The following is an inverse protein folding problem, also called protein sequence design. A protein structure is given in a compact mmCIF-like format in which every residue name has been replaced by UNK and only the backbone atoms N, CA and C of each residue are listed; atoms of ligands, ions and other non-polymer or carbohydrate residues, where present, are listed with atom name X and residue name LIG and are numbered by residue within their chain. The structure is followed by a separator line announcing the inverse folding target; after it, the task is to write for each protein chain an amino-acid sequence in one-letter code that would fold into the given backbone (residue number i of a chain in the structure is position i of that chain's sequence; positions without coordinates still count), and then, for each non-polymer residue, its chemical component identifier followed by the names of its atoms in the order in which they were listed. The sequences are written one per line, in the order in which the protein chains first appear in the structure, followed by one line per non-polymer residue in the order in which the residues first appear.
data_IF_299617332837
#
_entry.id   IF_299617332837
#
_cell.length_a   1.000
_cell.length_b   1.000
_cell.length_c   1.000
_cell.angle_alpha   90.00
_cell.angle_beta   90.00
_cell.angle_gamma   90.00
#
_symmetry.space_group_name_H-M   'P 1'
#
loop_
_entity.id
_entity.type
_entity.pdbx_description
1 polymer ?
#
# COMPACT_ATOMS: atom_id res chain seq x y z
N UNK A 1 -5.21 21.09 35.82
CA UNK A 1 -5.66 21.13 34.23
C UNK A 1 -6.36 19.93 33.77
N UNK A 2 -7.78 19.85 33.54
CA UNK A 2 -8.25 18.71 33.16
C UNK A 2 -7.54 18.54 32.01
N UNK A 3 -7.35 17.51 31.62
CA UNK A 3 -6.83 16.91 30.29
C UNK A 3 -7.98 16.23 29.98
N UNK A 4 -8.86 17.27 28.38
CA UNK A 4 -10.17 16.54 28.34
C UNK A 4 -9.82 15.71 27.37
N UNK A 5 -10.24 14.09 28.09
CA UNK A 5 -9.80 13.10 26.67
C UNK A 5 -10.82 12.84 25.82
N UNK A 6 -11.42 13.85 25.19
CA UNK A 6 -12.33 14.29 23.75
C UNK A 6 -11.72 14.93 23.59
N UNK A 7 -11.23 15.41 22.18
CA UNK A 7 -10.76 16.34 21.09
C UNK A 7 -11.90 16.43 19.93
N UNK A 8 -13.37 17.39 20.12
CA UNK A 8 -14.21 18.02 19.36
C UNK A 8 -13.34 18.58 17.70
N UNK A 9 -14.31 18.49 16.90
CA UNK A 9 -13.94 19.29 15.48
C UNK A 9 -14.13 20.74 16.01
N UNK A 10 -14.94 20.48 16.45
CA UNK A 10 -15.89 22.21 16.63
C UNK A 10 -15.10 22.94 17.12
N UNK A 11 -13.97 22.72 18.16
CA UNK A 11 -13.11 22.89 18.61
C UNK A 11 -11.61 24.31 18.24
N UNK A 12 -12.20 23.96 16.92
CA UNK A 12 -11.09 24.41 15.49
C UNK A 12 -11.44 25.25 14.92
N UNK A 13 -11.51 26.54 14.91
CA UNK A 13 -11.96 27.29 13.66
C UNK A 13 -12.13 26.90 12.38
N UNK A 14 -10.55 26.63 11.62
CA UNK A 14 -10.95 25.85 10.64
C UNK A 14 -11.48 24.96 10.00
N UNK A 15 -12.40 24.38 11.13
CA UNK A 15 -13.10 22.88 10.77
C UNK A 15 -14.40 23.28 10.94
N UNK A 16 -14.85 24.66 11.63
CA UNK A 16 -16.28 25.28 11.78
C UNK A 16 -16.72 25.24 10.11
N UNK A 17 -17.98 24.02 10.02
CA UNK A 17 -18.34 24.48 8.45
C UNK A 17 -19.59 25.33 8.57
N UNK A 18 -19.81 26.29 7.67
CA UNK A 18 -20.72 27.36 7.17
C UNK A 18 -21.79 26.94 6.14
N UNK A 19 -21.93 25.98 6.44
CA UNK A 19 -23.40 24.93 5.90
C UNK A 19 -23.71 23.85 6.88
N UNK A 20 -25.27 22.91 6.29
CA UNK A 20 -25.78 22.12 6.80
C UNK A 20 -25.66 20.62 7.70
N UNK A 21 -24.07 20.30 7.58
CA UNK A 21 -24.00 18.72 7.70
C UNK A 21 -23.32 19.16 9.38
N UNK A 22 -24.29 18.82 10.30
CA UNK A 22 -23.80 18.50 11.44
C UNK A 22 -23.17 16.95 12.03
N UNK A 23 -22.09 17.00 11.43
CA UNK A 23 -21.48 15.60 11.85
C UNK A 23 -20.48 16.79 13.07
N UNK A 24 -20.58 16.41 14.13
CA UNK A 24 -19.96 16.62 15.90
C UNK A 24 -18.31 15.85 15.37
N UNK A 25 -17.71 16.04 14.92
CA UNK A 25 -16.65 14.85 14.58
C UNK A 25 -15.86 15.07 15.81
N UNK A 26 -15.45 13.94 16.70
CA UNK A 26 -14.57 14.27 17.56
C UNK A 26 -13.33 12.66 17.47
N UNK A 27 -12.59 12.74 17.85
CA UNK A 27 -11.46 11.85 18.55
C UNK A 27 -11.72 11.75 20.10
N UNK A 28 -11.73 10.04 20.18
CA UNK A 28 -11.65 9.95 21.53
C UNK A 28 -10.56 9.16 22.17
N UNK A 29 -9.78 9.79 22.81
CA UNK A 29 -8.36 9.09 23.34
C UNK A 29 -8.42 8.24 24.81
N UNK A 30 -9.53 8.02 25.16
CA UNK A 30 -10.18 6.74 26.67
C UNK A 30 -10.36 5.96 25.91
N UNK A 31 -10.18 5.41 24.34
CA UNK A 31 -10.20 4.38 23.55
C UNK A 31 -8.36 3.47 24.33
N UNK A 32 -7.96 4.38 24.17
CA UNK A 32 -6.14 4.22 24.01
C UNK A 32 -6.12 3.36 25.83
N UNK A 33 -4.95 2.37 25.49
CA UNK A 33 -4.79 1.48 26.75
C UNK A 33 -4.22 2.04 27.93
N UNK A 34 -3.01 3.18 27.59
CA UNK A 34 -2.12 4.04 28.53
C UNK A 34 -2.15 5.05 28.62
N UNK A 35 -2.13 5.83 29.83
CA UNK A 35 -1.64 7.09 29.54
C UNK A 35 -1.01 7.71 28.70
N UNK A 36 0.61 7.08 28.61
CA UNK A 36 1.49 7.75 27.70
C UNK A 36 1.23 7.83 25.52
N UNK A 37 0.23 6.78 25.94
CA UNK A 37 -0.04 6.78 24.28
C UNK A 37 -1.37 7.86 24.14
N UNK A 38 -2.28 7.97 25.23
CA UNK A 38 -2.93 9.11 24.95
C UNK A 38 -2.07 10.77 24.75
N UNK A 39 -0.91 10.86 25.16
CA UNK A 39 -0.80 11.90 25.22
C UNK A 39 0.22 11.90 24.00
N UNK A 40 0.60 10.69 23.46
CA UNK A 40 1.25 10.80 21.85
C UNK A 40 0.12 11.05 20.88
N UNK A 41 -0.68 10.36 21.23
CA UNK A 41 -2.01 10.68 19.99
C UNK A 41 -2.47 11.99 20.28
N UNK A 42 -2.86 12.66 21.49
CA UNK A 42 -3.08 14.10 21.45
C UNK A 42 -2.36 15.13 20.65
N UNK A 43 -1.17 14.80 21.07
CA UNK A 43 -0.56 15.76 19.90
C UNK A 43 -0.27 15.85 18.40
N UNK A 44 -0.77 14.54 18.47
CA UNK A 44 -0.34 14.55 17.04
C UNK A 44 -1.75 15.00 16.66
N UNK A 45 -2.68 14.27 17.13
CA UNK A 45 -4.08 14.76 16.72
C UNK A 45 -4.29 16.72 17.07
N UNK A 46 -3.84 17.02 18.03
CA UNK A 46 -4.14 18.09 17.53
C UNK A 46 -3.21 18.95 16.92
N UNK A 47 -2.37 18.98 16.12
CA UNK A 47 -1.87 19.34 15.02
C UNK A 47 -2.18 19.14 13.67
N UNK A 48 -2.90 17.82 13.52
CA UNK A 48 -3.90 17.29 12.49
C UNK A 48 -5.05 18.68 12.66
N UNK A 49 -5.57 18.55 13.60
CA UNK A 49 -6.98 19.62 14.08
C UNK A 49 -6.20 20.79 13.40
N UNK A 50 -5.57 21.45 13.61
CA UNK A 50 -4.97 22.80 13.35
C UNK A 50 -4.47 22.95 11.86
N UNK A 51 -4.01 21.82 11.45
CA UNK A 51 -3.64 22.21 10.22
C UNK A 51 -4.08 21.46 8.99
N UNK A 52 -5.61 20.52 9.40
CA UNK A 52 -6.20 19.50 8.04
C UNK A 52 -7.90 20.21 7.77
N UNK A 53 -7.78 19.63 6.67
CA UNK A 53 -9.30 19.99 6.32
C UNK A 53 -10.36 19.02 6.94
N UNK A 54 -11.26 19.50 7.06
CA UNK A 54 -12.38 18.70 7.40
C UNK A 54 -12.94 17.33 6.97
N UNK A 55 -12.84 16.96 5.75
CA UNK A 55 -12.75 15.72 4.91
C UNK A 55 -11.54 15.04 5.13
N UNK A 56 -10.09 15.33 5.50
CA UNK A 56 -9.11 14.47 5.96
C UNK A 56 -9.20 14.23 7.56
N UNK A 57 -9.65 15.14 8.50
CA UNK A 57 -9.62 14.52 9.66
C UNK A 57 -11.30 13.58 10.19
N UNK A 58 -12.38 13.51 9.31
CA UNK A 58 -13.10 12.35 8.92
C UNK A 58 -12.33 11.05 8.36
N UNK A 59 -11.03 10.74 7.44
CA UNK A 59 -10.57 9.63 7.33
C UNK A 59 -9.31 9.51 8.71
N UNK A 60 -9.07 10.32 9.04
CA UNK A 60 -8.06 10.21 10.19
C UNK A 60 -8.86 9.75 11.54
N UNK A 61 -10.26 9.87 11.67
CA UNK A 61 -11.00 9.54 12.68
C UNK A 61 -11.33 7.95 12.59
N UNK A 62 -11.61 7.25 11.28
CA UNK A 62 -11.56 6.25 11.27
C UNK A 62 -10.17 5.27 10.88
N UNK A 63 -9.03 6.18 10.62
CA UNK A 63 -8.13 5.61 11.04
C UNK A 63 -7.75 5.15 11.97
N UNK A 64 -7.76 6.18 13.10
CA UNK A 64 -7.43 6.35 14.39
C UNK A 64 -8.44 5.26 15.29
N UNK A 65 -9.32 5.10 15.04
CA UNK A 65 -10.45 3.99 15.54
C UNK A 65 -10.09 2.51 15.65
N UNK A 66 -9.60 2.30 14.12
CA UNK A 66 -8.90 1.22 13.91
C UNK A 66 -7.64 0.86 14.88
N UNK A 67 -6.48 1.80 14.49
CA UNK A 67 -5.38 1.90 15.79
C UNK A 67 -5.83 1.80 17.29
N UNK A 68 -6.63 2.29 18.19
CA UNK A 68 -7.00 2.37 18.79
C UNK A 68 -7.49 0.73 19.45
N UNK A 69 -8.39 0.39 18.44
CA UNK A 69 -8.41 -1.62 18.62
C UNK A 69 -6.89 -2.34 18.52
N UNK A 70 -6.47 -1.78 17.28
CA UNK A 70 -5.11 -2.72 17.31
C UNK A 70 -3.85 -2.46 18.89
N UNK A 71 -4.07 -1.26 19.00
CA UNK A 71 -3.67 -0.83 20.38
C UNK A 71 -3.81 -2.12 21.65
N UNK A 72 -4.97 -2.01 21.84
CA UNK A 72 -5.62 -2.77 22.60
C UNK A 72 -5.74 -4.41 22.45
N UNK A 73 -5.33 -4.52 21.43
CA UNK A 73 -5.13 -6.34 21.17
C UNK A 73 -4.27 -6.57 21.70
N UNK A 74 -4.50 -8.45 21.97
CA UNK A 74 -3.07 -9.41 23.64
C UNK A 74 -2.08 -8.93 23.00
N UNK A 75 -1.51 -8.72 21.41
CA UNK A 75 -0.54 -8.41 21.09
C UNK A 75 0.27 -7.08 21.79
N UNK A 76 -0.29 -6.14 21.91
CA UNK A 76 0.33 -5.27 22.81
C UNK A 76 0.10 -4.75 23.91
N UNK A 77 -0.13 -5.73 24.77
CA UNK A 77 -0.67 -5.55 26.32
C UNK A 77 0.41 -5.18 27.24
N UNK A 78 1.89 -5.44 26.71
CA UNK A 78 3.29 -4.98 27.59
C UNK A 78 3.53 -3.61 26.76
N UNK A 79 3.06 -2.74 25.98
CA UNK A 79 3.83 -2.25 25.20
C UNK A 79 2.28 -0.51 26.16
N UNK A 80 3.22 0.48 26.66
CA UNK A 80 3.12 1.86 27.54
C UNK A 80 3.23 2.80 26.49
N UNK A 81 4.48 2.54 25.51
CA UNK A 81 4.66 4.16 24.25
C UNK A 81 4.71 3.34 23.11
N UNK A 82 3.96 4.19 21.77
CA UNK A 82 4.83 3.44 20.53
C UNK A 82 6.32 3.79 20.46
N UNK A 83 7.23 4.34 21.55
CA UNK A 83 8.18 4.24 21.41
C UNK A 83 9.31 3.19 21.70
N UNK A 84 8.59 2.13 21.92
CA UNK A 84 9.04 0.80 22.55
C UNK A 84 9.24 -0.42 21.25
N UNK A 85 9.01 0.07 20.43
CA UNK A 85 9.05 -0.64 19.43
C UNK A 85 9.28 -0.23 18.04
N UNK A 86 10.64 -0.29 17.11
CA UNK A 86 11.01 0.34 15.74
C UNK A 86 9.44 0.91 15.03
N UNK A 87 9.63 1.63 14.63
CA UNK A 87 8.42 2.17 13.33
C UNK A 87 8.07 0.57 12.11
N UNK A 88 9.06 0.24 11.93
CA UNK A 88 8.42 -0.69 11.12
C UNK A 88 8.09 -1.97 11.42
N UNK A 89 8.42 -2.42 12.98
CA UNK A 89 8.01 -3.54 13.41
C UNK A 89 6.19 -3.19 13.88
N UNK A 90 6.19 -1.83 14.43
CA UNK A 90 4.48 -1.31 14.38
C UNK A 90 3.77 -1.62 13.21
N UNK A 91 3.85 -1.48 11.91
CA UNK A 91 3.48 -1.57 10.53
C UNK A 91 3.72 -3.01 10.05
N UNK A 92 4.20 -3.26 10.55
CA UNK A 92 4.31 -4.68 10.32
C UNK A 92 2.94 -5.65 11.06
N UNK A 93 3.30 -5.16 12.35
CA UNK A 93 1.91 -6.09 12.80
C UNK A 93 0.79 -5.45 12.91
N UNK A 94 0.69 -3.69 12.36
CA UNK A 94 -0.86 -3.42 12.24
C UNK A 94 -1.45 -4.03 10.59
N UNK A 95 -0.33 -3.94 9.69
CA UNK A 95 -0.72 -5.17 8.84
C UNK A 95 -1.66 -6.57 8.84
N UNK A 96 -0.64 -7.31 9.85
CA UNK A 96 -0.52 -8.44 10.42
C UNK A 96 -2.44 -8.44 11.18
N UNK A 97 -2.84 -7.70 11.99
CA UNK A 97 -3.96 -7.57 12.99
C UNK A 97 -4.76 -6.51 11.58
N UNK A 98 -4.77 -6.05 10.80
CA UNK A 98 -5.80 -5.74 9.87
C UNK A 98 -6.00 -6.68 8.95
N UNK A 99 -5.81 -7.49 8.02
CA UNK A 99 -5.83 -9.03 7.52
C UNK A 99 -6.88 -9.65 8.65
N UNK A 100 -6.41 -10.40 10.23
CA UNK A 100 -6.91 -10.72 11.00
C UNK A 100 -8.51 -10.56 11.28
N UNK A 101 -8.52 -9.08 10.96
CA UNK A 101 -10.12 -8.31 11.11
C UNK A 101 -10.64 -8.22 10.09
N UNK A 102 -10.48 -8.68 8.70
CA UNK A 102 -10.95 -8.28 7.63
C UNK A 102 -10.56 -7.03 6.79
N UNK A 103 -9.74 -5.98 7.29
CA UNK A 103 -9.64 -4.92 7.07
C UNK A 103 -8.71 -5.10 5.68
N UNK A 104 -8.99 -4.25 4.77
CA UNK A 104 -8.02 -4.04 3.85
C UNK A 104 -6.57 -3.37 3.89
N UNK A 105 -5.54 -4.29 3.57
CA UNK A 105 -3.85 -3.15 4.03
C UNK A 105 -3.77 -2.11 2.41
N UNK A 106 -4.39 -2.34 1.44
CA UNK A 106 -4.69 -2.06 0.22
C UNK A 106 -5.43 -0.52 -0.36
N UNK A 107 -5.49 0.79 -0.39
CA UNK A 107 -6.21 1.22 -1.17
C UNK A 107 -6.16 1.49 -2.72
N UNK A 108 -7.40 1.03 -3.20
CA UNK A 108 -7.15 1.25 -4.83
C UNK A 108 -7.55 2.63 -5.27
N UNK A 109 -6.57 3.50 -6.42
CA UNK A 109 -6.77 4.73 -7.07
C UNK A 109 -7.01 4.55 -8.28
N UNK A 110 -8.20 5.05 -8.62
CA UNK A 110 -8.57 5.20 -10.23
C UNK A 110 -7.93 6.71 -10.65
N UNK A 111 -6.96 6.27 -11.63
CA UNK A 111 -6.28 8.06 -12.57
C UNK A 111 -7.89 7.68 -12.95
N UNK A 112 -8.01 9.43 -13.46
CA UNK A 112 -8.89 10.44 -14.85
C UNK A 112 -8.85 9.46 -15.89
N UNK A 113 -7.85 8.66 -16.26
CA UNK A 113 -7.71 7.57 -17.50
C UNK A 113 -8.48 6.33 -17.24
N UNK A 114 -9.13 6.12 -16.02
CA UNK A 114 -9.33 4.81 -15.96
C UNK A 114 -8.18 3.52 -15.49
N UNK A 115 -7.11 4.06 -15.33
CA UNK A 115 -5.77 3.12 -14.81
C UNK A 115 -5.71 3.07 -13.07
N UNK A 116 -6.24 1.56 -12.91
CA UNK A 116 -5.94 1.77 -11.95
C UNK A 116 -4.34 1.45 -10.96
N UNK A 117 -4.29 1.77 -9.99
CA UNK A 117 -3.36 1.79 -9.06
C UNK A 117 -3.74 1.56 -7.43
N UNK A 118 -2.54 0.91 -6.82
CA UNK A 118 -3.13 0.70 -5.52
C UNK A 118 -1.72 1.27 -4.59
N UNK A 119 -2.21 1.97 -3.53
CA UNK A 119 -1.65 2.68 -2.44
C UNK A 119 -1.92 1.64 -1.11
N UNK A 120 -1.16 2.22 -0.12
CA UNK A 120 -1.37 1.96 1.07
C UNK A 120 -3.00 2.11 1.71
N UNK A 121 -3.32 1.87 2.70
CA UNK A 121 -4.60 1.67 3.16
C UNK A 121 -4.51 2.99 4.08
N UNK A 122 -5.77 3.71 4.33
CA UNK A 122 -5.76 5.37 5.11
C UNK A 122 -5.11 4.89 6.64
N UNK A 123 -5.32 3.51 7.41
CA UNK A 123 -5.02 3.19 8.65
C UNK A 123 -4.18 3.26 8.87
N UNK A 124 -2.79 2.42 7.57
CA UNK A 124 -1.41 2.59 7.94
C UNK A 124 -0.50 3.89 7.47
N UNK A 125 -0.96 4.40 6.61
CA UNK A 125 -0.54 5.86 6.53
C UNK A 125 -0.90 6.48 7.39
N UNK A 126 -1.85 6.40 7.86
CA UNK A 126 -2.34 7.76 9.49
C UNK A 126 -1.10 7.15 10.67
N UNK A 127 -1.10 5.79 10.87
CA UNK A 127 0.05 5.20 11.64
C UNK A 127 1.15 5.49 12.03
N UNK A 128 1.87 5.71 10.22
CA UNK A 128 3.11 5.54 9.74
C UNK A 128 3.33 6.91 10.47
N UNK A 129 2.29 8.42 9.78
CA UNK A 129 2.65 9.58 10.10
C UNK A 129 2.46 10.25 11.50
N UNK A 130 1.67 9.14 12.62
CA UNK A 130 1.95 9.41 13.98
C UNK A 130 3.53 8.85 14.78
N UNK A 131 3.88 7.56 14.07
CA UNK A 131 5.22 7.14 14.47
C UNK A 131 6.13 8.37 13.75
N UNK A 132 6.07 8.53 12.24
CA UNK A 132 6.91 10.04 11.96
C UNK A 132 6.92 11.41 13.11
N UNK A 133 5.55 11.58 13.34
CA UNK A 133 5.44 12.73 13.83
C UNK A 133 6.60 12.29 15.36
N UNK A 134 6.06 11.59 16.37
CA UNK A 134 6.59 10.97 17.55
C UNK A 134 8.40 11.00 17.60
N UNK A 135 8.54 10.72 16.59
CA UNK A 135 10.07 10.57 16.07
C UNK A 135 11.04 11.30 16.21
N UNK A 136 12.21 11.72 16.57
CA UNK A 136 13.01 12.76 16.81
C UNK A 136 13.19 13.36 15.57
N UNK A 137 12.90 14.76 15.58
CA UNK A 137 13.22 15.41 14.50
C UNK A 137 14.67 15.25 13.78
N UNK A 138 14.74 14.90 12.52
CA UNK A 138 15.76 14.58 12.19
C UNK A 138 16.41 16.09 11.31
N UNK A 139 17.17 16.93 12.61
CA UNK A 139 17.81 18.31 12.48
C UNK A 139 19.13 18.19 11.67
N UNK A 140 19.47 16.93 10.80
CA UNK A 140 21.05 16.93 10.35
C UNK A 140 20.74 17.63 8.71
N UNK A 141 21.41 18.54 7.95
CA UNK A 141 21.12 18.85 7.15
C UNK A 141 20.66 17.90 6.10
N UNK A 142 19.27 18.79 4.70
CA UNK A 142 18.65 17.19 4.37
C UNK A 142 19.41 16.43 3.16
N UNK A 143 20.31 17.22 3.23
CA UNK A 143 21.30 16.13 2.10
C UNK A 143 21.90 15.07 3.00
N UNK A 144 22.33 15.14 4.15
CA UNK A 144 22.74 13.95 4.99
C UNK A 144 21.77 13.05 5.24
N UNK A 145 20.72 13.20 5.19
CA UNK A 145 19.10 12.29 5.32
C UNK A 145 19.57 11.11 3.98
N UNK A 146 18.43 9.88 4.08
CA UNK A 146 18.62 9.20 3.45
C UNK A 146 17.09 9.57 2.37
N UNK A 147 16.17 10.47 3.07
CA UNK A 147 15.51 10.95 2.31
C UNK A 147 15.25 12.06 2.55
N UNK A 148 15.48 12.60 0.75
CA UNK A 148 15.16 14.44 1.19
C UNK A 148 13.69 14.87 0.47
N UNK A 149 13.04 15.50 1.52
CA UNK A 149 12.12 16.32 1.18
C UNK A 149 12.72 17.97 0.68
N UNK A 150 12.27 17.54 -0.96
CA UNK A 150 12.63 18.72 -1.93
C UNK A 150 12.46 20.00 -1.50
N UNK A 151 11.78 20.15 -0.93
CA UNK A 151 11.43 21.33 -0.30
C UNK A 151 12.67 22.12 0.63
N UNK A 152 12.99 21.48 1.27
CA UNK A 152 13.90 21.99 1.67
C UNK A 152 15.72 21.83 2.00
N UNK A 153 15.49 21.35 0.63
CA UNK A 153 17.14 21.93 -0.03
C UNK A 153 17.03 22.95 -0.69
N UNK A 154 17.94 23.60 -0.45
CA UNK A 154 18.52 25.54 -0.72
C UNK A 154 18.94 25.46 -2.34
N UNK A 155 18.10 24.50 -3.48
CA UNK A 155 18.30 24.30 -4.79
C UNK A 155 17.56 25.02 -5.46
N UNK A 156 17.28 25.92 -6.38
CA UNK A 156 16.25 25.15 -7.43
C UNK A 156 16.03 24.10 -8.08
N UNK A 157 14.71 23.79 -7.98
CA UNK A 157 14.49 22.36 -8.54
C UNK A 157 13.79 22.48 -9.53
N UNK A 158 13.93 22.17 -10.75
CA UNK A 158 13.00 22.39 -12.33
C UNK A 158 12.17 21.32 -11.80
N UNK A 159 11.01 21.92 -11.52
CA UNK A 159 9.68 21.09 -11.30
C UNK A 159 8.72 20.68 -12.66
N UNK A 160 8.40 19.46 -12.40
CA UNK A 160 7.60 19.20 -13.32
C UNK A 160 5.84 19.15 -13.39
N UNK A 161 5.12 20.15 -14.37
CA UNK A 161 3.88 20.50 -13.72
C UNK A 161 3.36 19.11 -13.69
N UNK A 162 3.40 18.09 -14.18
CA UNK A 162 2.61 16.55 -14.41
C UNK A 162 3.22 15.71 -13.17
N UNK A 163 3.92 15.94 -12.61
CA UNK A 163 4.40 14.65 -11.45
C UNK A 163 4.42 15.77 -10.14
N UNK A 164 3.49 14.92 -9.16
CA UNK A 164 3.98 16.11 -8.21
C UNK A 164 4.86 15.13 -7.27
N UNK A 165 6.12 15.16 -7.59
CA UNK A 165 7.35 14.61 -6.74
C UNK A 165 7.89 15.85 -5.38
N UNK A 166 7.79 15.17 -4.09
CA UNK A 166 8.01 16.08 -2.81
C UNK A 166 9.76 15.43 -2.42
N UNK A 167 9.37 14.10 -2.52
CA UNK A 167 10.68 13.23 -1.64
C UNK A 167 11.14 12.16 -2.83
N UNK A 168 12.86 12.44 -2.46
CA UNK A 168 13.79 11.41 -3.34
C UNK A 168 13.96 10.24 -2.08
N UNK A 169 14.07 9.17 -2.30
CA UNK A 169 14.24 8.10 -0.93
C UNK A 169 15.78 7.42 -1.38
N UNK A 170 16.64 7.24 -0.76
CA UNK A 170 17.96 6.53 -1.10
C UNK A 170 17.92 5.16 -0.46
N UNK A 171 17.27 4.90 0.65
CA UNK A 171 17.01 4.08 1.48
C UNK A 171 17.56 2.27 0.49
N UNK A 172 17.03 2.31 -0.71
CA UNK A 172 16.74 1.14 -1.44
C UNK A 172 18.08 0.70 -2.06
N UNK A 173 19.37 2.12 -1.87
CA UNK A 173 20.29 1.46 -1.93
C UNK A 173 21.18 1.13 -1.17
N UNK A 174 21.55 -0.42 -1.50
CA UNK A 174 22.15 -0.85 0.06
C UNK A 174 23.38 -0.83 -0.01
N UNK A 175 24.43 -0.54 -0.89
CA UNK A 175 25.35 -0.57 -0.29
C UNK A 175 25.67 0.87 0.01
N UNK A 176 26.45 1.13 1.54
CA UNK A 176 26.36 2.84 2.43
C UNK A 176 26.81 3.74 1.35
N UNK A 177 28.21 3.04 0.69
CA UNK A 177 28.94 4.23 -0.08
C UNK A 177 28.25 4.39 -1.21
N UNK A 178 28.04 3.29 -2.08
CA UNK A 178 27.02 3.84 -3.35
C UNK A 178 25.85 4.80 -3.03
N UNK A 179 25.46 4.54 -1.87
CA UNK A 179 24.05 5.52 -1.15
C UNK A 179 25.02 7.07 -1.28
N UNK A 180 26.01 7.09 -0.58
CA UNK A 180 26.26 8.57 -0.52
C UNK A 180 27.01 9.19 -1.68
N UNK A 181 27.67 8.01 -2.57
CA UNK A 181 28.08 8.78 -3.69
C UNK A 181 26.87 9.23 -4.82
N UNK A 182 25.35 8.15 -4.87
CA UNK A 182 24.48 8.41 -5.52
C UNK A 182 24.00 10.06 -4.69
N UNK A 183 23.61 10.19 -3.59
CA UNK A 183 23.29 11.21 -2.82
C UNK A 183 24.02 12.81 -3.51
N UNK A 184 25.24 12.52 -3.93
CA UNK A 184 26.10 13.74 -4.42
C UNK A 184 25.90 13.98 -5.53
N UNK A 185 25.55 12.71 -6.49
CA UNK A 185 25.45 12.62 -8.08
C UNK A 185 24.29 13.59 -8.25
N UNK A 186 23.14 13.27 -7.46
CA UNK A 186 21.35 13.33 -7.39
C UNK A 186 21.45 14.84 -7.21
N UNK A 187 22.33 15.45 -6.07
CA UNK A 187 22.26 16.63 -5.81
C UNK A 187 22.62 17.70 -6.46
N UNK A 188 23.83 17.30 -7.59
CA UNK A 188 24.20 17.92 -8.73
C UNK A 188 23.00 17.87 -9.92
N UNK A 189 23.10 16.75 -10.16
CA UNK A 189 21.62 16.87 -11.56
C UNK A 189 20.50 17.74 -11.43
N UNK A 190 19.87 17.18 -9.89
CA UNK A 190 18.86 18.30 -9.36
C UNK A 190 18.65 19.63 -9.95
N UNK A 191 20.05 20.52 -10.49
CA UNK A 191 20.40 21.90 -10.50
C UNK A 191 20.19 21.52 -12.58
N UNK A 192 20.61 20.80 -12.74
CA UNK A 192 20.43 21.08 -14.21
C UNK A 192 19.76 19.93 -14.85
N UNK A 193 18.84 19.07 -14.73
CA UNK A 193 17.85 17.95 -14.88
C UNK A 193 17.16 18.58 -14.41
N UNK A 194 15.48 17.94 -15.13
CA UNK A 194 14.06 17.93 -14.70
C UNK A 194 14.20 16.53 -13.78
N UNK A 195 12.88 17.04 -12.74
CA UNK A 195 12.92 16.13 -11.73
C UNK A 195 12.60 15.02 -11.94
N UNK A 196 12.08 14.39 -12.75
CA UNK A 196 11.09 13.55 -13.67
C UNK A 196 12.41 12.73 -14.11
N UNK A 197 13.85 13.21 -14.88
CA UNK A 197 15.39 11.99 -15.19
C UNK A 197 15.56 11.73 -14.07
N UNK A 198 15.61 12.76 -12.95
CA UNK A 198 16.69 12.56 -11.83
C UNK A 198 15.95 10.96 -11.11
N UNK A 199 14.61 11.12 -10.82
CA UNK A 199 14.08 9.97 -10.44
C UNK A 199 14.03 8.66 -11.16
N UNK A 200 14.28 8.80 -12.81
CA UNK A 200 14.40 7.19 -13.99
C UNK A 200 15.60 7.08 -13.31
N UNK A 201 16.89 8.18 -13.13
CA UNK A 201 18.10 7.80 -12.64
C UNK A 201 18.19 7.10 -11.47
N UNK A 202 17.27 7.51 -10.43
CA UNK A 202 18.05 6.99 -9.29
C UNK A 202 16.75 5.50 -9.18
N UNK A 203 15.92 5.44 -9.85
CA UNK A 203 14.79 4.29 -10.22
C UNK A 203 16.11 3.23 -10.60
N UNK A 204 16.94 3.59 -11.35
CA UNK A 204 18.02 2.36 -12.10
C UNK A 204 19.08 2.55 -10.85
N UNK A 205 19.49 3.05 -10.33
CA UNK A 205 20.33 3.07 -8.99
C UNK A 205 19.78 2.19 -8.45
N UNK A 206 18.42 1.95 -8.13
CA UNK A 206 18.11 0.99 -6.65
C UNK A 206 18.28 -0.32 -7.25
N UNK A 207 17.73 -0.61 -8.72
CA UNK A 207 17.85 -2.06 -9.54
C UNK A 207 18.91 -2.39 -9.24
N UNK A 208 19.83 -1.59 -10.06
CA UNK A 208 21.37 -1.81 -10.05
C UNK A 208 21.99 -2.23 -8.92
N UNK A 209 21.85 -1.37 -7.37
CA UNK A 209 21.97 -1.53 -6.10
C UNK A 209 21.53 -2.77 -5.73
N UNK A 210 20.09 -3.61 -5.70
CA UNK A 210 19.46 -4.71 -5.89
C UNK A 210 20.31 -5.99 -6.45
N UNK A 211 20.64 -5.72 -7.51
CA UNK A 211 21.35 -6.61 -8.51
C UNK A 211 22.71 -7.14 -7.71
N UNK A 212 23.70 -5.85 -7.54
CA UNK A 212 24.92 -5.94 -6.66
C UNK A 212 24.97 -6.77 -5.50
N UNK A 213 23.43 -6.34 -4.87
CA UNK A 213 23.64 -7.27 -3.29
C UNK A 213 24.00 -8.62 -3.91
N UNK A 214 22.92 -9.02 -4.90
CA UNK A 214 22.93 -10.67 -5.03
C UNK A 214 24.10 -11.07 -5.82
N UNK A 215 24.75 -10.59 -6.32
CA UNK A 215 25.46 -11.19 -7.82
C UNK A 215 27.33 -10.72 -7.06
N UNK A 216 26.89 -9.57 -6.55
CA UNK A 216 28.27 -8.89 -6.51
C UNK A 216 28.52 -8.14 -5.24
N UNK A 217 28.03 -8.90 -3.88
CA UNK A 217 27.91 -8.71 -2.64
C UNK A 217 29.64 -8.04 -2.09
N UNK A 218 30.46 -8.48 -2.16
CA UNK A 218 31.82 -7.51 -2.16
C UNK A 218 31.62 -5.78 -2.80
N UNK A 219 31.06 -5.72 -3.85
CA UNK A 219 31.66 -4.11 -4.14
C UNK A 219 30.50 -3.45 -3.28
N UNK A 220 31.33 -2.56 -2.91
CA UNK A 220 30.68 -1.29 -1.53
C UNK A 220 30.56 -0.22 -2.18
N UNK A 221 31.49 0.34 -3.25
CA UNK A 221 31.97 2.04 -3.67
C UNK A 221 31.61 1.39 -5.41
N UNK A 222 30.70 2.84 -5.78
CA UNK A 222 30.90 2.96 -7.56
C UNK A 222 32.66 2.85 -8.28
N UNK A 223 33.58 3.06 -6.70
CA UNK A 223 35.09 3.15 -7.67
C UNK A 223 35.12 1.51 -8.21
N UNK A 224 34.88 0.64 -7.84
CA UNK A 224 35.18 -0.99 -7.72
C UNK A 224 34.15 -1.04 -8.89
N UNK A 225 32.90 -0.54 -9.31
CA UNK A 225 32.11 -0.83 -10.53
C UNK A 225 33.29 -0.71 -12.00
N UNK A 226 33.37 -2.10 -12.72
CA UNK A 226 34.15 -2.14 -13.80
C UNK A 226 32.92 -2.18 -14.68
N UNK A 227 33.76 -2.28 -16.15
CA UNK A 227 32.93 -2.59 -16.94
C UNK A 227 32.09 -3.93 -17.24
N UNK A 228 32.62 -4.97 -16.75
CA UNK A 228 32.13 -6.30 -16.88
C UNK A 228 30.82 -6.36 -15.69
N UNK A 229 30.75 -5.84 -14.46
CA UNK A 229 29.53 -5.62 -13.73
C UNK A 229 28.74 -5.26 -14.40
N UNK A 230 28.90 -3.77 -15.14
CA UNK A 230 27.60 -2.82 -15.97
C UNK A 230 27.14 -3.59 -17.11
N UNK A 231 27.90 -4.00 -17.97
CA UNK A 231 27.34 -5.00 -19.11
C UNK A 231 27.17 -6.53 -18.77
N UNK A 232 27.49 -7.35 -17.35
CA UNK A 232 26.34 -8.23 -16.86
C UNK A 232 25.10 -7.76 -16.44
N UNK A 233 25.02 -6.74 -15.52
CA UNK A 233 23.49 -5.89 -15.09
C UNK A 233 22.77 -5.46 -16.66
N UNK A 234 23.21 -5.08 -17.33
CA UNK A 234 22.94 -4.88 -18.76
C UNK A 234 22.15 -6.14 -19.60
N UNK A 235 22.49 -7.35 -19.25
CA UNK A 235 22.36 -8.29 -20.09
C UNK A 235 21.36 -8.82 -18.95
N UNK A 236 21.36 -8.69 -17.73
CA UNK A 236 20.29 -9.88 -16.72
C UNK A 236 18.88 -8.63 -17.45
N UNK A 237 19.01 -7.36 -16.82
CA UNK A 237 18.02 -6.35 -16.92
C UNK A 237 17.40 -6.77 -18.41
N UNK A 238 17.85 -6.80 -19.41
CA UNK A 238 17.55 -7.47 -20.77
C UNK A 238 16.94 -8.64 -20.69
N UNK A 239 17.23 -9.60 -20.29
CA UNK A 239 16.92 -11.33 -20.43
C UNK A 239 15.72 -11.19 -19.04
N UNK A 240 15.55 -10.52 -18.23
CA UNK A 240 13.93 -10.25 -17.28
C UNK A 240 13.25 -9.95 -18.03
N UNK A 241 13.12 -8.75 -18.80
CA UNK A 241 12.28 -7.66 -19.36
C UNK A 241 12.31 -9.14 -21.05
N UNK A 242 12.73 -9.57 -21.33
CA UNK A 242 12.85 -10.75 -22.31
C UNK A 242 11.44 -11.96 -22.06
N UNK A 243 12.03 -12.12 -20.53
CA UNK A 243 10.80 -13.42 -20.02
C UNK A 243 9.58 -13.34 -18.94
N UNK A 244 9.66 -12.05 -18.87
CA UNK A 244 8.57 -11.45 -18.76
C UNK A 244 7.37 -10.81 -20.04
N UNK A 245 7.80 -10.91 -20.80
CA UNK A 245 7.55 -10.99 -22.76
C UNK A 245 6.50 -11.90 -23.29
N UNK A 246 7.72 -12.97 -22.39
CA UNK A 246 7.69 -14.26 -23.11
C UNK A 246 6.49 -14.94 -22.50
N UNK A 247 6.56 -14.92 -21.18
CA UNK A 247 5.80 -15.05 -20.25
C UNK A 247 4.38 -14.84 -20.36
N UNK A 248 4.38 -13.30 -20.62
CA UNK A 248 2.96 -13.11 -20.92
C UNK A 248 1.97 -13.36 -22.55
N UNK A 249 3.02 -13.78 -23.44
CA UNK A 249 2.51 -14.07 -24.55
C UNK A 249 1.82 -15.39 -24.87
N UNK A 250 2.81 -16.63 -23.97
CA UNK A 250 2.57 -17.62 -23.51
C UNK A 250 1.08 -17.76 -23.00
N UNK A 251 0.75 -16.73 -21.92
CA UNK A 251 -0.27 -16.87 -21.10
C UNK A 251 -1.75 -16.18 -21.67
N UNK A 252 -1.28 -15.09 -22.53
CA UNK A 252 -1.90 -14.70 -23.54
C UNK A 252 -2.92 -16.28 -24.56
N UNK A 253 -1.96 -16.96 -25.10
CA UNK A 253 -2.05 -18.23 -25.68
C UNK A 253 -2.76 -18.98 -25.29
N UNK A 254 -2.52 -19.52 -24.15
CA UNK A 254 -3.30 -20.19 -22.75
C UNK A 254 -4.62 -19.80 -22.78
N UNK A 255 -4.67 -18.34 -22.68
CA UNK A 255 -6.36 -18.02 -22.12
C UNK A 255 -6.81 -17.72 -23.14
N UNK A 256 -6.18 -17.39 -24.78
CA UNK A 256 -7.26 -17.76 -25.82
C UNK A 256 -7.64 -18.83 -26.45
N UNK A 257 -6.95 -20.35 -25.90
CA UNK A 257 -7.14 -21.39 -26.40
C UNK A 257 -8.08 -21.86 -25.05
N UNK A 258 -7.98 -21.50 -24.15
CA UNK A 258 -9.35 -22.06 -22.92
C UNK A 258 -10.47 -21.83 -23.13
N UNK A 259 -10.29 -20.08 -23.78
CA UNK A 259 -11.40 -19.27 -23.92
C UNK A 259 -12.12 -20.31 -25.38
N UNK A 260 -11.41 -20.15 -26.29
CA UNK A 260 -12.00 -21.06 -27.54
C UNK A 260 -12.45 -22.66 -27.02
N UNK A 261 -12.05 -23.56 -26.73
CA UNK A 261 -12.60 -24.34 -26.06
C UNK A 261 -13.80 -24.46 -25.52
N UNK A 262 -13.84 -23.56 -24.24
CA UNK A 262 -15.29 -23.34 -23.47
C UNK A 262 -16.38 -22.58 -24.04
N UNK A 263 -15.46 -22.17 -25.33
CA UNK A 263 -16.63 -20.62 -25.63
C UNK A 263 -16.74 -19.88 -24.98
N UNK A 264 -15.57 -19.29 -24.02
CA UNK A 264 -15.75 -18.14 -22.97
C UNK A 264 -15.59 -17.14 -23.54
N UNK A 265 -16.86 -16.17 -23.79
CA UNK A 265 -17.15 -14.40 -24.08
C UNK A 265 -16.56 -13.59 -22.81
N UNK A 266 -15.48 -13.53 -22.80
CA UNK A 266 -14.97 -12.54 -21.42
C UNK A 266 -15.70 -11.01 -21.49
N UNK A 267 -15.51 -10.62 -22.66
CA UNK A 267 -16.41 -9.00 -23.23
C UNK A 267 -18.11 -9.14 -22.47
N UNK A 268 -18.34 -10.57 -22.41
CA UNK A 268 -19.90 -10.64 -22.00
C UNK A 268 -20.49 -10.81 -20.74
N UNK A 269 -19.00 -10.70 -19.75
CA UNK A 269 -19.39 -11.39 -18.12
C UNK A 269 -20.12 -10.71 -17.77
N UNK A 270 -20.83 -10.54 -16.76
CA UNK A 270 -22.16 -9.90 -16.22
C UNK A 270 -23.33 -9.67 -17.06
N UNK A 271 -22.86 -9.28 -18.41
CA UNK A 271 -24.35 -9.19 -19.48
C UNK A 271 -25.07 -10.10 -19.78
N UNK A 272 -24.50 -11.29 -19.27
CA UNK A 272 -25.51 -12.66 -20.22
C UNK A 272 -24.54 -13.80 -19.97
N UNK A 273 -24.93 -15.05 -21.09
CA UNK A 273 -24.37 -16.14 -20.83
C UNK A 273 -23.04 -15.82 -21.51
N UNK A 274 -22.27 -15.86 -20.76
CA UNK A 274 -20.58 -15.60 -21.44
C UNK A 274 -19.99 -16.58 -21.37
N UNK A 275 -20.70 -18.06 -20.79
CA UNK A 275 -19.79 -19.84 -21.20
C UNK A 275 -20.43 -20.35 -21.95
N UNK A 276 -20.21 -20.53 -23.58
CA UNK A 276 -20.70 -21.38 -23.80
C UNK A 276 -20.93 -22.98 -23.43
N UNK A 277 -19.86 -23.70 -22.65
CA UNK A 277 -20.29 -24.82 -22.22
C UNK A 277 -19.57 -24.59 -20.36
N UNK A 278 -19.81 -25.37 -19.45
CA UNK A 278 -19.13 -25.08 -18.18
C UNK A 278 -17.90 -26.28 -18.63
N UNK A 279 -17.00 -25.87 -18.03
CA UNK A 279 -15.34 -26.03 -17.74
C UNK A 279 -15.51 -27.04 -16.93
N UNK A 280 -15.93 -27.74 -16.04
CA UNK A 280 -15.94 -28.77 -15.16
C UNK A 280 -16.96 -29.93 -15.69
N UNK A 281 -16.13 -30.17 -16.50
CA UNK A 281 -16.61 -31.36 -16.93
C UNK A 281 -15.53 -32.93 -16.96
N UNK A 282 -16.45 -34.41 -16.36
CA UNK A 282 -15.14 -35.33 -16.39
C UNK A 282 -14.82 -35.78 -17.84
N UNK A 283 -14.37 -36.86 -17.88
CA UNK A 283 -13.59 -37.05 -19.26
C UNK A 283 -14.68 -37.49 -20.37
N UNK A 284 -16.00 -37.95 -19.92
CA UNK A 284 -16.90 -38.13 -20.95
C UNK A 284 -17.59 -37.12 -21.36
N UNK A 285 -17.34 -35.32 -21.18
CA UNK A 285 -17.96 -34.04 -21.09
C UNK A 285 -19.51 -34.32 -20.66
N UNK A 286 -19.23 -35.07 -19.60
CA UNK A 286 -20.57 -34.63 -18.46
C UNK A 286 -20.29 -33.98 -17.41
N UNK A 287 -21.43 -32.75 -16.78
CA UNK A 287 -20.83 -31.44 -16.17
C UNK A 287 -21.17 -32.19 -14.84
N UNK A 288 -19.61 -32.62 -14.28
CA UNK A 288 -19.22 -32.91 -12.80
C UNK A 288 -20.54 -32.48 -11.94
N UNK A 289 -21.72 -32.99 -11.57
CA UNK A 289 -22.48 -32.49 -10.33
C UNK A 289 -21.92 -32.17 -9.19
N UNK A 290 -22.55 -31.09 -8.60
CA UNK A 290 -21.89 -30.13 -7.67
C UNK A 290 -20.29 -29.90 -7.47
N UNK A 291 -19.77 -29.66 -8.41
CA UNK A 291 -18.20 -29.50 -8.52
C UNK A 291 -18.28 -28.14 -7.88
N UNK A 292 -18.68 -27.04 -8.47
CA UNK A 292 -18.72 -25.73 -8.13
C UNK A 292 -19.09 -25.59 -6.27
N UNK A 293 -20.08 -25.90 -5.81
CA UNK A 293 -20.71 -26.68 -5.29
C UNK A 293 -19.85 -26.84 -3.71
N UNK A 294 -19.00 -27.97 -4.00
CA UNK A 294 -17.97 -28.95 -3.46
C UNK A 294 -16.79 -28.33 -3.14
N UNK A 295 -16.17 -27.38 -4.52
CA UNK A 295 -15.11 -26.41 -4.27
C UNK A 295 -15.63 -25.35 -3.23
N UNK A 296 -16.98 -24.97 -3.04
CA UNK A 296 -17.77 -23.39 -2.10
C UNK A 296 -17.34 -23.93 -0.72
N UNK A 297 -17.81 -25.30 -0.47
CA UNK A 297 -17.82 -26.15 0.67
C UNK A 297 -16.32 -25.91 1.59
N UNK A 298 -15.27 -25.77 0.69
CA UNK A 298 -13.94 -26.43 1.17
C UNK A 298 -13.41 -24.97 1.43
N UNK A 299 -13.54 -23.51 0.66
CA UNK A 299 -13.61 -22.69 1.22
C UNK A 299 -13.36 -22.05 2.20
N UNK A 300 -12.71 -20.93 3.11
CA UNK A 300 -13.01 -20.86 4.11
C UNK A 300 -14.21 -19.69 4.30
N UNK A 301 -14.16 -18.84 3.40
CA UNK A 301 -15.41 -18.08 3.15
C UNK A 301 -16.88 -18.53 3.43
N UNK A 302 -16.84 -19.73 2.96
CA UNK A 302 -17.74 -20.20 2.93
C UNK A 302 -18.12 -21.32 3.97
N UNK A 303 -17.30 -21.69 5.06
CA UNK A 303 -17.23 -22.71 6.48
C UNK A 303 -17.63 -20.99 7.17
N UNK A 304 -17.44 -19.45 7.41
CA UNK A 304 -17.45 -18.49 8.01
C UNK A 304 -18.44 -18.44 7.53
N UNK A 305 -19.54 -18.03 6.43
CA UNK A 305 -20.63 -18.21 6.58
C UNK A 305 -21.29 -18.98 6.89
N UNK A 306 -21.41 -20.19 6.78
CA UNK A 306 -22.17 -20.82 7.58
C UNK A 306 -22.04 -21.46 9.27
N UNK A 307 -21.11 -20.50 9.77
CA UNK A 307 -20.66 -20.86 11.12
C UNK A 307 -21.40 -19.54 11.36
N UNK A 308 -21.49 -18.22 10.76
CA UNK A 308 -22.10 -16.71 10.91
C UNK A 308 -23.97 -16.89 10.72
N UNK A 309 -24.18 -18.09 9.50
CA UNK A 309 -25.91 -18.27 9.61
C UNK A 309 -26.28 -19.86 9.75
N UNK A 310 -25.84 -20.38 11.23
CA UNK A 310 -26.06 -21.70 11.27
C UNK A 310 -27.49 -22.31 10.84
N UNK A 311 -28.56 -21.61 10.73
CA UNK A 311 -30.18 -21.39 11.15
C UNK A 311 -30.52 -21.09 9.59
N UNK A 312 -30.04 -20.43 8.92
CA UNK A 312 -30.39 -19.60 7.97
C UNK A 312 -29.54 -20.32 6.51
N UNK A 313 -29.81 -21.03 5.61
CA UNK A 313 -29.11 -21.93 4.76
C UNK A 313 -29.29 -20.79 3.53
N UNK A 314 -30.62 -19.99 3.21
CA UNK A 314 -31.01 -19.01 2.26
C UNK A 314 -29.78 -17.61 2.49
N UNK A 315 -29.54 -17.55 3.31
CA UNK A 315 -28.64 -16.49 3.57
C UNK A 315 -27.26 -16.74 3.20
N UNK A 316 -26.89 -18.05 3.43
CA UNK A 316 -25.40 -18.25 2.82
C UNK A 316 -25.22 -18.81 1.09
N UNK A 317 -26.51 -19.26 0.86
CA UNK A 317 -27.09 -18.87 -0.98
C UNK A 317 -26.60 -17.59 -1.30
N UNK A 318 -27.92 -16.60 -1.15
CA UNK A 318 -27.65 -15.23 -1.54
C UNK A 318 -26.15 -15.22 -1.70
N UNK A 319 -25.51 -15.15 -0.51
CA UNK A 319 -24.07 -14.41 -0.19
C UNK A 319 -22.92 -15.23 -0.89
N UNK A 320 -23.63 -16.34 -1.48
CA UNK A 320 -22.68 -17.04 -2.33
C UNK A 320 -22.64 -17.51 -3.59
N UNK A 321 -24.42 -17.34 -4.17
CA UNK A 321 -23.90 -17.63 -5.63
C UNK A 321 -24.88 -16.23 -6.30
N UNK A 322 -26.00 -15.45 -5.50
CA UNK A 322 -26.08 -13.85 -5.70
C UNK A 322 -25.60 -12.78 -5.75
N UNK A 323 -24.97 -12.66 -4.54
CA UNK A 323 -24.27 -11.52 -3.91
C UNK A 323 -22.77 -11.47 -5.01
N UNK A 324 -22.74 -10.49 -6.22
CA UNK A 324 -21.30 -10.39 -6.70
C UNK A 324 -20.73 -9.59 -5.75
N UNK A 325 -20.26 -10.18 -5.09
CA UNK A 325 -18.58 -10.19 -4.13
C UNK A 325 -17.84 -9.04 -4.92
N UNK A 326 -18.03 -7.58 -4.60
CA UNK A 326 -16.77 -6.79 -5.32
C UNK A 326 -15.17 -7.44 -5.04
N UNK A 327 -14.84 -7.80 -5.89
CA UNK A 327 -13.18 -8.78 -5.78
C UNK A 327 -12.28 -7.15 -6.91
N UNK A 328 -11.13 -7.06 -6.37
CA UNK A 328 -10.58 -6.18 -6.84
C UNK A 328 -9.53 -7.58 -7.77
N UNK A 329 -9.96 -7.34 -9.22
CA UNK A 329 -8.02 -8.72 -9.50
C UNK A 329 -7.39 -7.52 -10.30
N UNK A 330 -6.26 -7.70 -10.46
CA UNK A 330 -4.88 -6.96 -10.71
C UNK A 330 -5.21 -7.79 -12.44
N UNK A 331 -4.51 -6.58 -12.81
CA UNK A 331 -3.87 -7.07 -14.74
C UNK A 331 -2.77 -6.65 -14.59
N UNK A 332 -1.93 -7.33 -15.44
CA UNK A 332 -0.43 -7.53 -15.61
C UNK A 332 -0.25 -6.61 -16.33
N UNK A 333 -0.83 -6.11 -17.00
CA UNK A 333 -1.27 -5.09 -18.38
C UNK A 333 -1.73 -3.73 -17.96
N UNK A 334 -2.28 -3.84 -16.41
CA UNK A 334 -2.96 -2.71 -16.46
C UNK A 334 -2.73 -1.74 -15.18
N UNK A 335 -1.91 -2.28 -14.17
CA UNK A 335 -1.42 -2.75 -12.66
C UNK A 335 -2.46 -3.10 -11.80
#
# INVERSE_FOLDING_TARGET
EWKIDIIYFSDFPNLQETGTRKDNGKFDLTLLPTQELKEEFRGYIMYRCKNGTFRALIQDRTAYNHIAKFLNSRINRRIKSLGDRNPEKWISLLKGWMLEQGITIVKEKKSVYGTVSYGEAVTILYFRNVLKFLGPEDLRDEIEKDVWELKNLDIKIRSNPIYNVKILDFRKIYQPDIREECKKAVYMNLQYEAIGTVQGELTIMRIFSEYLQKEYSKIKSCSEIDREVLEEFLIDTRMQKYAEDAARKQMKQVQQNFNNHWSIRRTQAGKGKWMGQEPWQDENHQVIPNFIQGIAERQPFYKDLVARFPDNPDSVNYYYKEWVHPVKVFDYDKG
#
